data_IF_554087201436
#
_entry.id   IF_554087201436
#
_cell.length_a   1.000
_cell.length_b   1.000
_cell.length_c   1.000
_cell.angle_alpha   90.00
_cell.angle_beta   90.00
_cell.angle_gamma   90.00
#
_symmetry.space_group_name_H-M   'P 1'
#
loop_
_entity.id
_entity.type
_entity.pdbx_description
1 polymer ?
#
# COMPACT_ATOMS: atom_id res chain seq x y z
N UNK A 1 -2.26 -31.57 6.56
CA UNK A 1 -1.32 -30.99 5.86
C UNK A 1 -1.05 -29.79 5.14
N UNK A 2 -1.93 -29.14 5.23
CA UNK A 2 -2.41 -28.11 4.27
C UNK A 2 -2.47 -26.79 4.48
N UNK A 3 -3.02 -26.95 5.55
CA UNK A 3 -3.49 -25.58 6.19
C UNK A 3 -2.17 -25.00 7.03
N UNK A 4 -1.20 -25.38 7.06
CA UNK A 4 -0.05 -24.82 7.58
C UNK A 4 0.60 -23.52 7.18
N UNK A 5 1.01 -23.73 5.72
CA UNK A 5 1.19 -23.11 4.03
C UNK A 5 1.20 -21.65 4.40
N UNK A 6 0.09 -21.20 4.54
CA UNK A 6 -0.63 -20.30 5.02
C UNK A 6 -0.27 -19.13 5.56
N UNK A 7 -0.85 -19.88 7.01
CA UNK A 7 0.26 -18.52 8.25
C UNK A 7 1.71 -18.75 8.13
N UNK A 8 2.13 -19.83 7.58
CA UNK A 8 3.86 -19.65 7.67
C UNK A 8 3.89 -18.65 5.99
N UNK A 9 3.64 -18.47 5.47
CA UNK A 9 3.87 -17.87 4.45
C UNK A 9 3.49 -16.21 4.57
N UNK A 10 2.66 -16.01 5.53
CA UNK A 10 1.95 -14.84 6.10
C UNK A 10 3.34 -13.91 7.21
N UNK A 11 4.22 -14.84 7.90
CA UNK A 11 5.15 -14.92 8.31
C UNK A 11 6.24 -14.57 7.97
N UNK A 12 6.83 -14.94 6.72
CA UNK A 12 7.97 -15.39 6.39
C UNK A 12 7.92 -13.60 5.17
N UNK A 13 6.49 -13.29 5.29
CA UNK A 13 6.57 -12.19 4.18
C UNK A 13 6.61 -10.82 4.21
N UNK A 14 6.41 -10.56 5.95
CA UNK A 14 6.72 -9.16 6.32
C UNK A 14 7.80 -9.52 7.84
N UNK A 15 9.17 -10.35 7.20
CA UNK A 15 10.12 -10.37 8.34
C UNK A 15 11.33 -9.21 8.47
N UNK A 16 11.77 -8.39 9.37
CA UNK A 16 12.69 -8.06 9.17
C UNK A 16 14.35 -8.97 9.03
N UNK A 17 15.10 -7.92 8.45
CA UNK A 17 16.39 -8.93 8.61
C UNK A 17 16.95 -9.02 9.57
N UNK A 18 16.68 -8.36 10.63
CA UNK A 18 17.10 -8.48 11.99
C UNK A 18 16.19 -7.87 12.88
N UNK A 19 16.03 -8.59 14.67
CA UNK A 19 15.20 -8.73 15.30
C UNK A 19 15.18 -6.82 15.79
N UNK A 20 16.13 -6.59 15.79
CA UNK A 20 16.39 -4.76 16.36
C UNK A 20 15.25 -4.16 15.28
N UNK A 21 15.33 -4.26 14.15
CA UNK A 21 14.58 -3.43 12.80
C UNK A 21 13.12 -3.34 12.97
N UNK A 22 12.63 -4.24 14.41
CA UNK A 22 11.17 -4.14 14.52
C UNK A 22 10.69 -2.94 15.38
N UNK A 23 9.78 -2.35 15.45
CA UNK A 23 9.03 -0.91 16.09
C UNK A 23 9.25 -1.25 17.33
N UNK A 24 8.46 -2.73 17.70
CA UNK A 24 8.54 -2.90 19.57
C UNK A 24 9.98 -3.36 19.71
N UNK A 25 11.01 -3.58 19.22
CA UNK A 25 11.97 -4.30 19.58
C UNK A 25 12.96 -3.03 20.78
N UNK A 26 12.48 -2.35 21.04
CA UNK A 26 13.16 -1.31 22.33
C UNK A 26 11.75 -1.37 23.39
N UNK A 27 11.17 -1.83 23.13
CA UNK A 27 9.83 -1.68 24.02
C UNK A 27 9.42 -2.89 24.60
N UNK A 28 9.62 -3.87 23.90
CA UNK A 28 9.21 -5.42 24.59
C UNK A 28 10.10 -6.19 25.36
N UNK A 29 10.07 -6.55 26.25
CA UNK A 29 8.69 -7.34 26.68
C UNK A 29 8.17 -6.34 27.55
N UNK A 30 8.64 -4.94 27.50
CA UNK A 30 8.24 -3.68 28.96
C UNK A 30 9.03 -3.60 30.05
N UNK A 31 8.11 -2.85 30.76
CA UNK A 31 8.93 -2.90 32.45
C UNK A 31 7.70 -2.35 33.23
N UNK A 32 8.11 -3.03 34.33
CA UNK A 32 7.32 -3.26 35.45
C UNK A 32 5.95 -3.05 35.34
N UNK A 33 5.55 -4.25 34.15
CA UNK A 33 4.08 -5.16 34.06
C UNK A 33 3.71 -3.69 33.16
N UNK A 34 4.46 -2.78 32.48
CA UNK A 34 3.50 -2.47 31.44
C UNK A 34 4.78 -2.28 30.26
N UNK A 35 3.92 -2.20 28.73
CA UNK A 35 4.48 -1.94 27.57
C UNK A 35 3.46 -0.75 26.77
N UNK A 36 4.76 0.06 26.58
CA UNK A 36 4.29 1.14 25.45
C UNK A 36 4.34 0.63 23.67
N UNK A 37 3.44 1.31 23.13
CA UNK A 37 3.21 1.33 21.73
C UNK A 37 3.41 2.29 21.28
N UNK A 38 5.09 2.92 21.35
CA UNK A 38 5.57 3.80 20.92
C UNK A 38 5.62 4.18 19.49
N UNK A 39 5.56 2.99 18.56
CA UNK A 39 5.14 3.46 17.09
C UNK A 39 3.97 3.60 16.89
N UNK A 40 3.21 3.82 17.00
CA UNK A 40 1.79 4.63 17.17
C UNK A 40 1.12 4.11 15.45
N UNK A 41 1.37 5.23 14.89
CA UNK A 41 0.99 4.64 13.34
C UNK A 41 2.02 4.29 12.33
N UNK A 42 2.91 4.01 12.41
CA UNK A 42 3.76 3.14 12.13
C UNK A 42 4.24 1.83 12.36
N UNK A 43 3.16 0.24 11.77
CA UNK A 43 3.42 -0.35 12.19
C UNK A 43 3.30 -1.45 10.49
N UNK A 44 4.41 -2.24 10.51
CA UNK A 44 4.67 -3.03 8.90
C UNK A 44 5.37 -2.30 8.06
N UNK A 45 4.76 -2.32 7.05
CA UNK A 45 5.84 -1.62 6.00
C UNK A 45 5.85 0.21 5.98
N UNK A 46 4.85 0.52 6.90
CA UNK A 46 5.31 2.04 7.47
C UNK A 46 6.29 2.25 8.14
N UNK A 47 6.64 1.48 8.84
CA UNK A 47 7.21 1.53 9.90
C UNK A 47 9.12 1.23 9.40
N UNK A 48 8.63 0.35 8.03
CA UNK A 48 10.69 0.05 6.85
C UNK A 48 10.29 1.15 6.23
N UNK A 49 9.56 2.00 5.97
CA UNK A 49 9.04 3.23 5.16
C UNK A 49 10.26 4.47 5.39
N UNK A 50 9.30 4.38 7.07
CA UNK A 50 10.08 5.69 7.84
C UNK A 50 11.20 5.83 8.05
N UNK A 51 11.51 4.24 8.78
CA UNK A 51 12.69 4.29 9.40
C UNK A 51 14.15 3.86 7.99
N UNK A 52 13.79 3.59 6.72
CA UNK A 52 14.38 3.53 5.74
C UNK A 52 15.27 1.87 5.62
N UNK A 53 14.18 1.35 6.40
CA UNK A 53 14.83 -0.08 6.39
C UNK A 53 14.15 -1.00 5.65
N UNK A 54 15.10 -1.94 4.45
CA UNK A 54 14.89 -2.42 3.52
C UNK A 54 14.58 -4.28 4.23
N UNK A 55 12.88 -4.37 4.03
CA UNK A 55 13.00 -5.59 4.79
C UNK A 55 13.20 -7.18 4.05
N UNK A 56 13.38 -8.28 4.39
CA UNK A 56 13.66 -9.27 3.98
C UNK A 56 12.51 -10.01 2.29
N UNK A 57 11.17 -9.36 2.62
CA UNK A 57 10.10 -9.57 1.90
C UNK A 57 9.39 -8.24 2.02
N UNK A 58 9.21 -7.58 1.31
CA UNK A 58 7.98 -6.42 1.30
C UNK A 58 6.35 -6.70 1.62
N UNK A 59 6.08 -6.01 2.03
CA UNK A 59 4.07 -6.13 2.39
C UNK A 59 3.61 -6.00 0.69
N UNK A 60 3.48 -7.21 0.08
CA UNK A 60 2.69 -7.39 -0.96
C UNK A 60 3.33 -8.30 -2.08
N UNK A 61 4.53 -8.30 -1.64
CA UNK A 61 5.83 -9.53 -2.19
C UNK A 61 5.14 -10.71 -2.43
N UNK A 62 4.90 -10.92 -3.81
CA UNK A 62 4.60 -12.19 -4.35
C UNK A 62 5.42 -12.68 -5.65
N UNK A 63 5.21 -14.17 -5.72
CA UNK A 63 5.96 -14.52 -6.98
C UNK A 63 5.33 -14.87 -8.02
N UNK A 64 5.09 -14.79 -9.20
CA UNK A 64 4.28 -15.90 -10.15
C UNK A 64 4.97 -16.28 -11.31
N UNK A 65 4.65 -16.78 -12.18
CA UNK A 65 5.32 -18.10 -13.14
C UNK A 65 5.13 -17.26 -14.37
N UNK A 66 4.26 -16.10 -14.60
CA UNK A 66 4.31 -14.79 -15.55
C UNK A 66 4.59 -13.85 -15.20
N UNK A 67 4.52 -12.85 -15.98
CA UNK A 67 5.09 -11.67 -15.93
C UNK A 67 4.17 -10.47 -16.19
N UNK A 68 3.61 -9.46 -15.70
CA UNK A 68 2.98 -8.18 -15.72
C UNK A 68 3.49 -6.99 -15.82
N UNK A 69 2.85 -6.12 -16.76
CA UNK A 69 3.24 -4.90 -17.58
C UNK A 69 1.97 -3.74 -16.90
N UNK A 70 2.28 -2.84 -15.93
CA UNK A 70 1.64 -1.57 -15.77
C UNK A 70 1.71 -0.50 -16.75
N UNK A 71 0.84 0.30 -17.10
CA UNK A 71 0.59 1.04 -18.01
C UNK A 71 -0.60 1.80 -18.25
N UNK A 72 -0.24 3.04 -18.69
CA UNK A 72 -1.52 4.03 -19.33
C UNK A 72 -1.97 4.34 -17.70
N UNK A 73 -1.28 4.78 -16.41
CA UNK A 73 -1.83 5.38 -15.12
C UNK A 73 -1.93 6.90 -15.29
N UNK A 74 -3.42 6.98 -15.01
CA UNK A 74 -3.89 8.88 -15.32
C UNK A 74 -5.05 8.61 -14.13
N UNK A 75 -5.29 9.54 -13.78
CA UNK A 75 -6.42 10.58 -13.53
C UNK A 75 -7.36 10.82 -14.16
N UNK A 76 -8.72 10.06 -13.93
CA UNK A 76 -10.19 10.23 -14.01
C UNK A 76 -11.11 10.95 -13.40
N UNK A 77 -12.07 11.31 -14.33
CA UNK A 77 -13.10 11.88 -13.21
C UNK A 77 -13.85 10.85 -12.16
N UNK A 78 -13.99 10.62 -11.27
CA UNK A 78 -14.80 9.68 -10.66
C UNK A 78 -16.20 9.65 -11.06
N UNK A 79 -16.53 9.00 -11.24
CA UNK A 79 -18.21 8.24 -11.05
C UNK A 79 -18.92 8.18 -9.99
N UNK A 80 -17.97 7.60 -8.85
CA UNK A 80 -19.32 7.06 -7.67
C UNK A 80 -19.75 8.53 -6.65
N UNK A 81 -20.76 8.51 -6.49
CA UNK A 81 -21.08 9.96 -5.97
C UNK A 81 -20.29 9.84 -4.79
N UNK A 82 -19.81 9.49 -4.10
CA UNK A 82 -18.58 9.61 -2.42
C UNK A 82 -17.62 9.68 -2.93
N UNK A 83 -17.31 9.55 -4.29
CA UNK A 83 -15.69 9.62 -4.53
C UNK A 83 -14.89 10.83 -5.34
N UNK A 84 -13.49 11.68 -4.25
CA UNK A 84 -13.84 12.63 -4.66
C UNK A 84 -11.67 12.43 -5.47
N UNK A 85 -11.57 11.25 -5.59
CA UNK A 85 -10.55 10.94 -6.82
C UNK A 85 -10.84 9.72 -7.58
N UNK A 86 -10.35 9.80 -8.89
CA UNK A 86 -9.88 8.38 -9.24
C UNK A 86 -9.28 8.30 -10.48
N UNK A 87 -8.57 7.15 -10.43
CA UNK A 87 -7.42 6.70 -11.47
C UNK A 87 -8.03 5.34 -11.89
N UNK A 88 -7.22 5.23 -13.38
CA UNK A 88 -7.12 3.95 -14.20
C UNK A 88 -5.88 3.27 -14.56
N UNK A 89 -5.47 2.45 -14.68
CA UNK A 89 -4.45 1.83 -15.52
C UNK A 89 -4.36 0.69 -16.71
N UNK A 90 -4.14 0.08 -16.75
CA UNK A 90 -4.02 -1.17 -18.47
C UNK A 90 -2.69 -1.76 -17.64
N UNK A 91 -2.82 -3.44 -16.88
CA UNK A 91 -2.73 -4.56 -16.52
C UNK A 91 -2.16 -5.30 -17.69
N UNK A 92 -1.18 -6.22 -18.28
CA UNK A 92 -0.85 -7.16 -19.25
C UNK A 92 -0.24 -8.01 -18.88
N UNK A 93 -0.85 -8.81 -19.17
CA UNK A 93 0.06 -10.37 -18.85
C UNK A 93 1.08 -10.71 -19.96
N UNK A 94 2.43 -10.37 -19.74
CA UNK A 94 3.42 -10.26 -20.77
C UNK A 94 4.61 -11.54 -20.79
N UNK A 95 4.21 -12.16 -20.16
CA UNK A 95 4.25 -13.52 -20.27
C UNK A 95 4.05 -14.82 -20.61
N UNK A 96 3.78 -16.03 -20.73
CA UNK A 96 3.42 -17.09 -21.46
C UNK A 96 2.83 -17.90 -20.74
N UNK A 97 2.06 -17.47 -19.98
CA UNK A 97 1.42 -18.62 -18.98
C UNK A 97 0.30 -17.62 -18.05
N UNK A 98 -1.06 -18.38 -18.51
CA UNK A 98 -2.08 -18.01 -17.64
C UNK A 98 -1.34 -17.45 -15.95
N UNK A 99 -1.56 -16.40 -15.27
CA UNK A 99 -1.42 -15.78 -14.25
C UNK A 99 -2.66 -14.73 -12.98
N UNK A 100 -1.76 -14.69 -12.19
CA UNK A 100 -2.88 -13.86 -11.44
C UNK A 100 -2.01 -12.52 -10.84
N UNK A 101 -2.27 -11.80 -10.79
CA UNK A 101 -1.61 -10.74 -10.25
C UNK A 101 -2.67 -9.67 -8.65
N UNK A 102 -2.19 -9.21 -7.90
CA UNK A 102 -2.51 -8.42 -7.14
C UNK A 102 -1.84 -6.82 -7.02
N UNK A 103 -2.54 -5.93 -8.02
CA UNK A 103 -2.47 -4.29 -8.22
C UNK A 103 -2.97 -4.30 -6.80
N UNK A 104 -1.54 -2.90 -6.56
CA UNK A 104 -1.72 -2.50 -5.07
C UNK A 104 -1.65 -0.87 -5.75
N UNK A 105 -2.75 -0.19 -4.64
CA UNK A 105 -2.50 1.52 -5.15
C UNK A 105 -2.62 1.77 -3.66
N UNK A 106 -1.47 2.72 -3.54
CA UNK A 106 -1.12 3.41 -2.37
C UNK A 106 -1.06 5.26 -2.69
N UNK A 107 -1.31 5.76 -1.91
CA UNK A 107 -1.39 7.55 -1.90
C UNK A 107 -0.40 7.59 -0.42
N UNK A 108 0.02 8.78 -1.01
CA UNK A 108 1.27 9.31 -0.64
C UNK A 108 0.66 10.84 -0.40
N UNK A 109 0.71 11.66 0.27
CA UNK A 109 0.44 13.01 0.78
C UNK A 109 2.05 13.73 0.53
N UNK A 110 1.72 14.69 -0.67
CA UNK A 110 3.42 15.43 -1.10
C UNK A 110 3.32 16.79 0.11
N UNK A 111 4.69 16.92 0.58
CA UNK A 111 4.37 17.88 2.13
C UNK A 111 3.91 18.08 2.62
N UNK A 112 3.52 16.83 3.24
CA UNK A 112 2.11 17.24 4.60
C UNK A 112 2.89 17.24 5.64
N UNK A 113 1.77 18.27 6.38
CA UNK A 113 2.04 19.10 7.50
C UNK A 113 1.84 18.26 8.66
N UNK A 114 1.09 16.60 9.01
CA UNK A 114 0.37 15.66 9.62
C UNK A 114 1.57 14.95 9.41
N UNK A 115 2.15 14.59 10.55
CA UNK A 115 2.78 13.10 10.96
C UNK A 115 1.81 12.22 10.73
N UNK A 116 2.59 11.57 9.49
CA UNK A 116 1.63 9.91 9.04
C UNK A 116 2.40 9.43 7.99
N UNK A 117 2.01 8.32 7.74
CA UNK A 117 2.72 7.85 7.06
C UNK A 117 3.49 7.67 5.67
N UNK A 118 4.53 7.85 4.75
CA UNK A 118 5.14 8.23 3.72
C UNK A 118 4.57 7.62 2.78
N UNK A 119 3.58 6.63 2.73
CA UNK A 119 2.41 5.62 1.81
C UNK A 119 1.21 5.27 2.96
N UNK A 120 0.34 5.03 2.02
CA UNK A 120 -0.66 3.84 2.61
C UNK A 120 -1.85 3.58 1.41
N UNK A 121 -1.41 1.99 1.78
CA UNK A 121 -2.04 1.22 0.86
C UNK A 121 -4.15 1.22 0.61
N UNK A 122 -4.50 2.26 0.08
CA UNK A 122 -5.55 2.48 -0.35
C UNK A 122 -6.94 1.08 -0.90
N UNK A 123 -6.39 0.68 -2.21
CA UNK A 123 -7.10 -0.50 -2.41
C UNK A 123 -5.85 -1.31 -2.95
N UNK A 124 -7.14 -1.62 -3.50
CA UNK A 124 -6.30 -3.43 -4.64
C UNK A 124 -7.40 -4.08 -5.50
N UNK A 125 -6.94 -4.66 -6.31
CA UNK A 125 -7.72 -5.31 -6.98
C UNK A 125 -6.87 -6.83 -7.51
N UNK A 126 -7.64 -7.99 -6.94
CA UNK A 126 -6.36 -9.17 -8.13
C UNK A 126 -7.01 -9.54 -9.20
N UNK A 127 -6.39 -9.56 -10.39
CA UNK A 127 -7.14 -9.87 -11.98
C UNK A 127 -6.21 -11.30 -11.85
N UNK A 128 -6.92 -11.66 -13.12
CA UNK A 128 -6.59 -13.06 -13.67
C UNK A 128 -6.41 -13.04 -14.92
N UNK A 129 -5.52 -13.18 -15.68
CA UNK A 129 -5.12 -12.53 -17.69
C UNK A 129 -4.71 -14.02 -18.00
N UNK A 130 -5.18 -14.42 -19.18
CA UNK A 130 -4.14 -15.40 -20.10
C UNK A 130 -2.92 -14.65 -20.59
N UNK A 131 -2.45 -15.28 -21.08
CA UNK A 131 -0.81 -14.81 -22.10
C UNK A 131 -1.16 -13.62 -23.04
N UNK A 132 -0.98 -12.51 -23.36
CA UNK A 132 -0.96 -11.61 -24.05
C UNK A 132 -2.33 -10.24 -23.62
N UNK A 133 -2.90 -10.91 -22.74
CA UNK A 133 -4.64 -10.19 -21.83
C UNK A 133 -4.52 -8.93 -21.39
N UNK A 134 -5.05 -8.20 -21.60
CA UNK A 134 -4.77 -6.75 -20.67
C UNK A 134 -6.45 -6.50 -20.35
N UNK A 135 -6.10 -5.83 -19.15
CA UNK A 135 -7.50 -5.65 -18.37
C UNK A 135 -7.60 -3.68 -17.69
N UNK A 136 -8.08 -2.93 -17.96
CA UNK A 136 -7.93 -2.09 -17.18
C UNK A 136 -9.09 -2.12 -15.98
N UNK A 137 -8.08 -1.32 -14.98
CA UNK A 137 -8.73 -1.30 -14.00
C UNK A 137 -8.92 -0.12 -13.34
N UNK A 138 -9.63 0.68 -12.43
CA UNK A 138 -10.41 1.93 -11.85
C UNK A 138 -10.11 1.75 -10.82
N UNK A 139 -9.55 2.68 -9.82
CA UNK A 139 -9.62 2.93 -8.64
C UNK A 139 -10.12 4.30 -7.84
N UNK A 140 -11.21 4.30 -7.20
CA UNK A 140 -11.95 5.09 -7.08
C UNK A 140 -11.68 5.30 -5.32
N UNK A 141 -11.15 6.71 -4.91
CA UNK A 141 -10.85 7.09 -3.65
C UNK A 141 -12.39 7.93 -2.76
N UNK A 142 -12.91 7.70 -2.13
CA UNK A 142 -13.64 8.44 -0.97
C UNK A 142 -12.60 9.70 0.05
N UNK A 143 -13.63 10.79 -0.09
CA UNK A 143 -13.41 11.31 0.75
C UNK A 143 -12.75 10.61 2.16
N UNK A 144 -12.92 9.58 2.85
CA UNK A 144 -12.58 8.79 3.94
C UNK A 144 -11.40 8.10 3.60
N UNK A 145 -11.10 7.69 2.42
CA UNK A 145 -9.85 6.70 2.33
C UNK A 145 -8.86 7.87 2.17
N UNK A 146 -8.79 9.14 1.84
CA UNK A 146 -8.23 10.69 1.84
C UNK A 146 -7.71 11.03 3.49
N UNK A 147 -8.80 10.77 4.24
CA UNK A 147 -8.78 11.82 5.72
C UNK A 147 -7.91 10.69 6.40
N UNK A 148 -7.37 12.15 7.66
CA UNK A 148 -7.14 11.58 8.53
C UNK A 148 -7.91 12.27 9.80
N UNK A 149 -7.86 11.84 11.16
CA UNK A 149 -8.46 12.25 12.43
C UNK A 149 -7.61 13.31 12.93
N UNK A 150 -7.97 14.59 12.44
CA UNK A 150 -8.03 15.80 13.38
C UNK A 150 -8.28 15.93 14.91
N UNK A 151 -7.55 15.71 16.13
CA UNK A 151 -7.59 15.58 17.18
C UNK A 151 -8.23 17.25 17.64
N UNK A 152 -8.04 17.90 17.26
CA UNK A 152 -8.10 19.82 17.45
C UNK A 152 -9.58 19.66 17.33
N UNK A 153 -9.91 19.48 15.74
CA UNK A 153 -11.55 19.58 14.95
C UNK A 153 -12.12 18.79 15.72
N UNK A 154 -11.66 17.38 16.41
CA UNK A 154 -12.52 16.34 16.79
C UNK A 154 -13.83 15.34 15.23
N UNK A 155 -12.78 15.38 14.25
CA UNK A 155 -13.41 15.04 12.81
C UNK A 155 -12.27 14.47 11.97
N UNK A 156 -12.67 13.66 10.98
CA UNK A 156 -11.89 13.62 10.15
C UNK A 156 -11.62 14.49 8.99
N UNK A 157 -10.38 14.96 8.14
CA UNK A 157 -10.42 16.25 7.56
C UNK A 157 -9.22 15.46 6.53
N UNK A 158 -9.62 15.77 5.25
CA UNK A 158 -8.48 15.73 3.95
C UNK A 158 -7.85 16.54 3.89
N UNK A 159 -6.41 16.97 4.02
CA UNK A 159 -5.69 17.86 3.79
C UNK A 159 -5.46 18.65 2.71
N UNK A 160 -5.56 19.72 2.12
CA UNK A 160 -5.49 20.30 1.13
C UNK A 160 -4.12 20.18 0.72
N UNK A 161 -3.68 19.44 -0.48
CA UNK A 161 -2.48 19.19 -0.68
C UNK A 161 -2.41 18.16 -2.28
N UNK A 162 -1.29 17.92 -2.77
CA UNK A 162 -1.18 17.02 -3.87
C UNK A 162 -1.37 15.74 -3.31
N UNK A 163 -1.89 14.45 -3.44
CA UNK A 163 -2.11 13.36 -3.62
C UNK A 163 -1.25 12.67 -4.42
N UNK A 164 -0.22 12.03 -4.31
CA UNK A 164 0.30 11.04 -5.49
C UNK A 164 0.02 9.76 -5.06
N UNK A 165 -0.31 9.17 -6.38
CA UNK A 165 -1.25 7.62 -6.64
C UNK A 165 0.32 7.08 -6.85
N UNK A 166 0.21 6.10 -6.21
CA UNK A 166 1.51 4.95 -6.58
C UNK A 166 0.60 3.56 -6.77
N UNK A 167 1.13 3.06 -7.84
CA UNK A 167 0.12 1.51 -8.16
C UNK A 167 1.54 0.36 -8.42
N UNK A 168 1.62 -0.61 -7.90
CA UNK A 168 2.63 -1.80 -7.66
C UNK A 168 1.94 -2.73 -7.49
N UNK A 169 3.47 -3.84 -7.68
CA UNK A 169 2.93 -5.61 -7.02
C UNK A 169 3.20 -5.45 -5.57
N UNK A 170 3.97 -4.72 -5.12
CA UNK A 170 4.28 -4.81 -3.58
C UNK A 170 4.74 -3.22 -3.03
N UNK A 171 4.67 -2.91 -2.14
CA UNK A 171 5.26 -1.72 -1.24
C UNK A 171 6.29 -1.09 -1.69
N UNK A 172 7.19 -1.78 -2.08
CA UNK A 172 8.72 -2.04 -2.92
C UNK A 172 8.57 -1.48 -4.31
N UNK A 173 7.76 -2.36 -4.46
CA UNK A 173 7.78 -2.84 -6.14
C UNK A 173 6.47 -1.43 -7.02
N UNK A 174 6.91 -0.30 -7.11
CA UNK A 174 5.98 0.78 -7.54
C UNK A 174 6.45 0.69 -8.69
N UNK A 175 5.20 0.88 -9.83
CA UNK A 175 5.34 0.42 -11.08
C UNK A 175 4.92 1.66 -12.21
N UNK A 176 3.88 2.40 -11.36
CA UNK A 176 3.51 3.55 -11.98
C UNK A 176 3.21 4.79 -11.13
N UNK A 177 2.93 6.20 -11.09
CA UNK A 177 2.39 6.84 -10.30
C UNK A 177 1.52 8.15 -11.41
N UNK A 178 1.26 8.84 -10.30
CA UNK A 178 0.07 9.74 -10.94
C UNK A 178 -0.22 11.03 -9.92
N UNK A 179 -0.19 12.28 -10.00
CA UNK A 179 -0.73 13.01 -9.06
C UNK A 179 -2.23 13.60 -9.59
N UNK A 180 -2.76 14.07 -8.04
CA UNK A 180 -3.92 15.11 -8.22
C UNK A 180 -4.34 15.91 -7.11
N UNK A 181 -4.15 17.09 -7.24
CA UNK A 181 -4.02 18.22 -6.28
C UNK A 181 -5.86 17.92 -5.70
N UNK A 182 -6.26 18.21 -4.71
CA UNK A 182 -7.25 18.02 -3.47
C UNK A 182 -6.88 19.19 -2.20
N UNK A 183 -8.29 20.07 -2.55
CA UNK A 183 -8.24 21.48 -2.05
C UNK A 183 -9.61 22.60 -2.15
#
# INVERSE_FOLDING_TARGET
>A
PRLVSSAASDVYKRQPKNLSDTPAYSTYPGKDLQMDYEEGLFIGYRWYDREEIEPLFAFGHGLSYTTFDYSNLRAVPPKGTSSVAAFELDITNSGDVFGKEVVQSYVKVSESKIDRPIKELKKFEKVSLEPGESKKITFELTERDLSFWSETNQSWQVEPAEYIFEVGASAIDIRESTSVWLG
#
